data_IF_220217437067
#
_entry.id   IF_220217437067
#
_cell.length_a   1.000
_cell.length_b   1.000
_cell.length_c   1.000
_cell.angle_alpha   90.00
_cell.angle_beta   90.00
_cell.angle_gamma   90.00
#
_symmetry.space_group_name_H-M   'P 1'
#
loop_
_entity.id
_entity.type
_entity.pdbx_description
1 polymer ?
#
# COMPACT_ATOMS: atom_id res chain seq x y z
N UNK A 1 11.47 10.02 45.68
CA UNK A 1 11.67 8.93 44.52
C UNK A 1 10.87 9.62 43.47
N UNK A 2 11.00 10.54 42.62
CA UNK A 2 10.94 11.00 41.48
C UNK A 2 10.40 10.29 40.20
N UNK A 3 9.29 9.63 39.90
CA UNK A 3 9.16 8.97 38.79
C UNK A 3 8.64 9.95 37.66
N UNK A 4 9.15 10.66 36.65
CA UNK A 4 8.63 11.28 35.51
C UNK A 4 8.10 10.52 34.14
N UNK A 5 6.84 10.45 34.39
CA UNK A 5 6.27 9.95 33.19
C UNK A 5 6.42 10.46 31.72
N UNK A 6 7.20 10.48 30.66
CA UNK A 6 7.03 10.83 29.60
C UNK A 6 5.73 10.40 28.77
N UNK A 7 4.80 11.34 28.62
CA UNK A 7 3.22 11.18 27.65
C UNK A 7 4.02 11.44 26.17
N UNK A 8 3.79 10.60 25.39
CA UNK A 8 4.12 10.65 23.69
C UNK A 8 2.63 11.35 23.50
N UNK A 9 2.43 12.58 22.90
CA UNK A 9 1.56 13.11 22.00
C UNK A 9 1.31 12.78 20.75
N UNK A 10 0.26 12.50 20.64
CA UNK A 10 0.09 11.85 18.95
C UNK A 10 -0.68 13.22 18.30
N UNK A 11 0.81 13.70 17.86
CA UNK A 11 0.34 15.13 17.29
C UNK A 11 -1.03 15.13 15.85
N UNK A 12 -1.98 15.95 16.11
CA UNK A 12 -3.21 15.96 15.29
C UNK A 12 -2.83 16.58 13.94
N UNK A 13 -2.32 16.67 13.00
CA UNK A 13 -2.25 17.37 12.10
C UNK A 13 -3.36 17.94 11.43
N UNK A 14 -3.10 19.25 11.50
CA UNK A 14 -4.24 20.51 10.74
C UNK A 14 -4.70 19.95 9.47
N UNK A 15 -5.86 19.69 9.09
CA UNK A 15 -6.15 19.32 7.33
C UNK A 15 -6.33 20.77 7.25
N UNK A 16 -5.37 21.21 5.75
CA UNK A 16 -6.13 22.44 4.72
C UNK A 16 -6.69 22.20 4.02
N UNK A 17 -8.14 22.42 4.06
CA UNK A 17 -9.03 22.27 2.85
C UNK A 17 -9.06 23.38 2.05
N UNK A 18 -8.33 23.29 0.92
CA UNK A 18 -8.28 24.00 -0.19
C UNK A 18 -10.08 24.25 -0.94
N UNK A 19 -10.91 24.43 -0.82
CA UNK A 19 -12.05 24.63 -0.98
C UNK A 19 -12.15 25.32 -2.35
N UNK A 20 -11.69 25.22 -3.55
CA UNK A 20 -12.21 26.54 -4.57
C UNK A 20 -13.24 27.08 -5.10
N UNK A 21 -13.09 28.34 -4.40
CA UNK A 21 -15.08 28.90 -5.04
C UNK A 21 -14.20 29.93 -6.17
N UNK A 22 -14.59 30.22 -7.39
CA UNK A 22 -13.80 31.36 -8.30
C UNK A 22 -14.62 32.49 -7.91
N UNK A 23 -14.32 34.37 -7.86
CA UNK A 23 -14.37 35.09 -8.29
C UNK A 23 -13.48 35.87 -8.44
N UNK A 24 -13.22 36.81 -9.69
CA UNK A 24 -12.07 37.55 -10.25
C UNK A 24 -12.08 38.92 -9.25
N UNK A 25 -10.75 39.57 -9.52
CA UNK A 25 -10.64 41.13 -9.94
C UNK A 25 -9.03 41.30 -9.51
N UNK A 26 -8.03 41.92 -10.68
CA UNK A 26 -7.06 42.79 -10.65
C UNK A 26 -5.47 42.67 -9.62
N UNK A 27 -4.24 42.81 -10.15
CA UNK A 27 -3.77 43.08 -11.33
C UNK A 27 -2.07 42.77 -11.27
N UNK A 28 -1.54 42.91 -12.80
CA UNK A 28 -0.86 42.59 -13.16
C UNK A 28 1.12 43.07 -12.72
N UNK A 29 2.01 42.38 -13.48
CA UNK A 29 2.69 41.32 -13.22
C UNK A 29 4.77 41.88 -13.14
N UNK A 30 5.07 41.03 -12.78
CA UNK A 30 6.66 40.97 -12.64
C UNK A 30 7.60 39.74 -13.62
N UNK A 31 7.94 39.68 -14.81
CA UNK A 31 9.07 39.44 -15.70
C UNK A 31 9.81 38.27 -15.03
N UNK A 32 9.97 37.70 -15.80
CA UNK A 32 10.78 36.43 -16.19
C UNK A 32 12.29 36.14 -16.83
N UNK A 33 13.05 35.90 -16.07
CA UNK A 33 14.13 35.75 -17.07
C UNK A 33 14.40 33.82 -17.68
N UNK A 34 14.58 33.21 -18.69
CA UNK A 34 15.00 32.46 -19.62
C UNK A 34 16.03 31.52 -18.96
N UNK A 35 15.21 29.79 -18.68
CA UNK A 35 16.29 28.86 -19.70
C UNK A 35 17.35 28.56 -19.95
N UNK A 36 18.33 27.05 -20.15
CA UNK A 36 17.46 25.64 -20.81
C UNK A 36 17.57 25.04 -19.87
N UNK A 37 16.90 23.42 -20.61
CA UNK A 37 17.26 22.07 -20.39
C UNK A 37 18.77 21.72 -21.12
N UNK A 38 18.88 20.70 -20.50
CA UNK A 38 19.54 19.38 -20.79
C UNK A 38 19.69 18.20 -19.80
N UNK A 39 19.14 16.87 -20.28
CA UNK A 39 19.38 15.50 -19.73
C UNK A 39 20.22 15.27 -18.92
N UNK A 40 20.17 14.31 -17.38
CA UNK A 40 20.89 13.59 -17.28
C UNK A 40 20.41 11.45 -17.44
N UNK A 41 21.38 11.13 -18.45
CA UNK A 41 21.91 9.81 -17.98
C UNK A 41 23.19 9.40 -18.86
N UNK A 42 23.87 8.72 -17.92
CA UNK A 42 25.09 8.01 -18.06
C UNK A 42 26.05 7.96 -17.36
N UNK A 43 26.43 6.66 -16.79
CA UNK A 43 27.35 5.81 -15.84
C UNK A 43 29.00 6.29 -15.58
N UNK A 44 29.34 5.94 -14.98
CA UNK A 44 30.56 5.73 -13.96
C UNK A 44 32.18 5.89 -14.65
N UNK A 45 33.03 6.65 -13.93
CA UNK A 45 34.65 5.90 -14.14
C UNK A 45 35.73 6.30 -12.48
N UNK A 46 36.41 5.13 -12.20
CA UNK A 46 37.26 5.54 -11.07
C UNK A 46 38.98 6.21 -10.89
N UNK A 47 39.13 6.26 -10.45
CA UNK A 47 40.71 5.67 -10.50
C UNK A 47 41.28 5.29 -8.79
N UNK A 48 42.14 3.96 -9.21
CA UNK A 48 43.14 3.51 -7.88
C UNK A 48 44.22 4.50 -8.22
N UNK A 49 45.30 3.80 -7.33
CA UNK A 49 46.15 3.91 -5.57
C UNK A 49 47.10 4.12 -5.84
N UNK A 50 47.71 4.80 -4.25
CA UNK A 50 49.22 4.51 -3.80
C UNK A 50 49.11 4.55 -2.46
N UNK A 51 49.83 3.74 -1.64
CA UNK A 51 49.71 4.09 -0.29
C UNK A 51 51.99 3.52 -0.24
N UNK A 52 51.65 3.26 1.33
CA UNK A 52 50.95 2.77 2.51
C UNK A 52 52.19 3.79 3.63
N UNK A 53 51.86 4.02 5.08
CA UNK A 53 51.22 2.93 5.72
C UNK A 53 51.54 3.65 7.15
N UNK A 54 50.30 3.34 8.04
CA UNK A 54 50.65 2.86 9.23
C UNK A 54 48.71 2.76 9.58
N UNK A 55 48.62 1.72 10.49
CA UNK A 55 47.91 0.53 11.70
C UNK A 55 46.42 0.67 10.90
N UNK A 56 46.03 -0.91 11.06
CA UNK A 56 45.43 -1.27 11.74
C UNK A 56 44.37 -2.46 10.68
N UNK A 57 43.42 -3.52 11.69
CA UNK A 57 43.56 -4.38 10.48
C UNK A 57 42.06 -4.96 10.07
N UNK A 58 42.27 -4.21 8.20
CA UNK A 58 42.11 -5.23 7.18
C UNK A 58 42.65 -6.60 7.81
N UNK A 59 41.96 -7.74 8.06
CA UNK A 59 41.60 -8.70 6.47
C UNK A 59 40.45 -10.06 7.17
N UNK A 60 39.38 -9.03 7.99
CA UNK A 60 38.16 -10.41 8.30
C UNK A 60 36.97 -10.22 7.61
N UNK A 61 36.32 -8.81 7.64
CA UNK A 61 35.07 -8.92 7.33
C UNK A 61 34.90 -7.47 5.69
N UNK A 62 36.21 -6.99 5.10
CA UNK A 62 35.58 -6.91 3.83
C UNK A 62 35.51 -7.99 2.87
N UNK A 63 34.69 -8.73 3.04
CA UNK A 63 34.13 -9.86 2.02
C UNK A 63 32.68 -9.64 2.20
N UNK A 64 31.62 -8.87 1.98
CA UNK A 64 30.23 -9.02 0.96
C UNK A 64 29.69 -7.82 0.88
N UNK A 65 29.72 -7.38 -0.46
CA UNK A 65 28.88 -6.48 -1.28
C UNK A 65 28.23 -5.83 -0.98
N UNK A 66 28.01 -4.89 -1.78
CA UNK A 66 26.87 -3.66 -1.49
C UNK A 66 25.48 -4.27 -1.44
N UNK A 67 24.66 -4.17 -0.70
CA UNK A 67 23.26 -4.80 -1.18
C UNK A 67 23.00 -4.00 -2.00
N UNK A 68 22.97 -3.97 -3.25
CA UNK A 68 21.86 -3.42 -4.34
C UNK A 68 20.45 -3.65 -4.11
N UNK A 69 19.43 -2.32 -3.53
CA UNK A 69 18.32 -2.44 -3.50
C UNK A 69 17.00 -3.28 -4.55
N UNK A 70 16.78 -4.58 -4.76
CA UNK A 70 15.81 -5.01 -6.09
C UNK A 70 14.30 -4.73 -5.76
N UNK A 71 14.10 -3.82 -6.64
CA UNK A 71 12.67 -3.64 -6.58
C UNK A 71 11.75 -4.97 -6.75
N UNK A 72 10.87 -5.02 -6.42
CA UNK A 72 9.76 -6.49 -6.38
C UNK A 72 9.35 -6.20 -7.58
N UNK A 73 9.46 -5.24 -9.03
CA UNK A 73 9.18 -5.23 -9.92
C UNK A 73 10.00 -4.38 -10.67
N UNK A 74 9.43 -4.72 -12.39
CA UNK A 74 10.00 -4.32 -13.55
C UNK A 74 8.56 -3.53 -14.42
N UNK A 75 8.45 -2.19 -14.52
CA UNK A 75 7.53 -1.68 -15.30
C UNK A 75 7.95 -1.63 -16.90
N UNK A 76 7.28 -1.29 -17.91
CA UNK A 76 7.48 -0.79 -19.08
C UNK A 76 8.88 -0.08 -19.63
N UNK A 77 9.46 -0.97 -20.25
CA UNK A 77 11.00 0.02 -20.66
C UNK A 77 12.31 -0.20 -19.24
N UNK A 78 11.68 -1.25 -18.31
CA UNK A 78 13.07 -1.58 -17.42
C UNK A 78 13.40 -2.55 -17.56
N UNK A 79 14.66 -3.21 -17.40
CA UNK A 79 15.24 -4.65 -17.67
C UNK A 79 16.22 -5.32 -16.83
N UNK A 80 16.25 -6.69 -16.85
CA UNK A 80 17.62 -6.76 -15.68
C UNK A 80 18.77 -8.10 -17.00
N UNK A 81 19.83 -7.17 -16.37
CA UNK A 81 20.63 -8.35 -16.76
C UNK A 81 21.39 -9.14 -16.51
N UNK A 82 21.98 -9.85 -16.67
CA UNK A 82 22.54 -11.01 -16.05
C UNK A 82 23.00 -10.45 -14.90
N UNK A 83 22.64 -11.87 -13.83
CA UNK A 83 23.21 -11.51 -11.84
C UNK A 83 21.86 -10.86 -11.75
N UNK A 84 21.29 -9.96 -12.59
CA UNK A 84 20.14 -8.83 -11.37
C UNK A 84 18.89 -9.68 -11.23
N UNK A 85 18.36 -9.42 -10.52
CA UNK A 85 17.29 -9.91 -9.82
C UNK A 85 16.08 -8.83 -9.13
N UNK A 86 14.97 -9.20 -9.35
CA UNK A 86 14.23 -8.66 -8.21
C UNK A 86 13.43 -9.46 -7.24
N UNK A 87 13.17 -8.66 -6.34
CA UNK A 87 12.88 -9.83 -5.00
C UNK A 87 11.36 -9.47 -4.13
N UNK A 88 10.89 -10.55 -3.71
CA UNK A 88 9.37 -10.42 -3.20
C UNK A 88 9.60 -9.38 -2.18
N UNK A 89 8.68 -8.40 -1.62
CA UNK A 89 8.55 -7.52 -0.64
C UNK A 89 8.36 -8.14 1.03
N UNK A 90 7.93 -9.70 0.21
CA UNK A 90 7.65 -10.28 2.21
C UNK A 90 8.13 -12.15 1.39
N UNK A 91 8.75 -12.36 2.51
CA UNK A 91 9.29 -13.68 2.43
C UNK A 91 10.55 -14.53 1.65
N UNK A 92 11.07 -13.43 0.46
CA UNK A 92 12.25 -13.56 0.53
C UNK A 92 12.70 -14.73 -0.82
N UNK A 93 11.42 -14.72 -1.88
CA UNK A 93 11.37 -15.17 -3.01
C UNK A 93 12.09 -13.95 -3.60
N UNK A 94 12.70 -14.86 -4.95
CA UNK A 94 13.47 -13.82 -5.77
C UNK A 94 13.16 -14.39 -7.39
N UNK A 95 13.04 -13.45 -8.27
CA UNK A 95 13.13 -13.44 -10.05
C UNK A 95 14.57 -12.99 -10.11
N UNK A 96 15.53 -13.72 -11.04
CA UNK A 96 16.94 -13.91 -11.37
C UNK A 96 17.00 -13.73 -12.66
N UNK A 97 17.33 -12.94 -13.42
CA UNK A 97 18.40 -13.11 -14.84
C UNK A 97 19.31 -13.61 -14.62
N UNK A 98 20.00 -14.76 -14.78
CA UNK A 98 20.87 -15.61 -14.43
C UNK A 98 22.07 -15.50 -15.25
N UNK A 99 23.36 -15.61 -14.67
CA UNK A 99 24.84 -15.58 -16.19
C UNK A 99 24.85 -16.31 -17.10
N UNK A 100 24.00 -17.44 -16.31
CA UNK A 100 23.67 -18.83 -17.86
C UNK A 100 22.92 -18.02 -18.73
N UNK A 101 21.90 -17.05 -18.93
CA UNK A 101 21.41 -16.69 -19.47
C UNK A 101 19.95 -17.38 -19.35
N UNK A 102 19.52 -17.87 -18.36
CA UNK A 102 18.29 -18.31 -17.83
C UNK A 102 17.97 -17.37 -16.88
N UNK A 103 16.40 -17.10 -16.90
CA UNK A 103 15.52 -16.19 -15.77
C UNK A 103 14.75 -16.93 -14.66
N UNK A 104 14.91 -16.99 -13.87
CA UNK A 104 14.66 -17.87 -12.87
C UNK A 104 14.07 -17.35 -11.21
N UNK A 105 12.66 -18.47 -10.91
CA UNK A 105 12.17 -17.81 -9.64
C UNK A 105 12.56 -18.90 -8.63
N UNK A 106 12.95 -18.25 -8.12
CA UNK A 106 13.67 -19.44 -6.47
C UNK A 106 12.89 -18.89 -5.09
N UNK A 107 12.56 -20.05 -4.41
CA UNK A 107 12.08 -19.68 -3.50
C UNK A 107 12.97 -19.04 -2.10
N UNK A 108 12.63 -19.01 -0.80
CA UNK A 108 13.74 -18.45 0.02
C UNK A 108 14.83 -19.60 0.53
N UNK A 109 14.55 -20.58 0.47
CA UNK A 109 15.78 -21.43 0.66
C UNK A 109 16.08 -22.25 -0.69
N UNK A 110 16.10 -21.41 -2.02
CA UNK A 110 16.83 -21.06 -2.97
C UNK A 110 16.57 -22.04 -3.80
N UNK A 111 15.65 -22.97 -3.90
CA UNK A 111 14.88 -24.03 -4.74
C UNK A 111 13.95 -22.93 -5.83
N UNK A 112 14.88 -23.24 -7.21
CA UNK A 112 13.98 -22.77 -8.08
C UNK A 112 12.23 -23.27 -8.42
N UNK A 113 11.45 -22.85 -8.27
CA UNK A 113 10.03 -22.55 -8.35
C UNK A 113 9.55 -22.89 -9.89
N UNK A 114 10.70 -21.62 -11.08
CA UNK A 114 9.69 -21.26 -12.54
C UNK A 114 11.30 -21.01 -12.95
N UNK A 115 11.26 -21.54 -14.16
CA UNK A 115 11.92 -21.21 -15.09
C UNK A 115 11.62 -20.99 -16.84
N UNK A 116 12.64 -20.02 -17.24
CA UNK A 116 12.12 -19.66 -18.25
C UNK A 116 12.47 -20.60 -19.87
N UNK A 117 13.99 -21.71 -19.07
CA UNK A 117 14.33 -22.77 -20.14
C UNK A 117 15.31 -22.05 -21.04
N UNK A 118 15.98 -20.57 -20.89
CA UNK A 118 16.79 -20.12 -21.81
C UNK A 118 18.10 -20.03 -21.74
N UNK A 119 18.36 -21.32 -20.86
CA UNK A 119 20.23 -21.63 -20.76
C UNK A 119 20.87 -21.32 -22.20
N UNK A 120 22.10 -20.69 -21.66
CA UNK A 120 22.94 -21.06 -23.29
C UNK A 120 22.34 -19.79 -24.46
N UNK A 121 21.11 -19.41 -24.28
CA UNK A 121 20.12 -18.64 -25.13
C UNK A 121 19.84 -17.26 -25.22
N UNK A 122 19.60 -16.69 -23.47
CA UNK A 122 19.21 -15.81 -22.93
C UNK A 122 20.41 -14.43 -22.64
N UNK A 123 20.11 -13.73 -22.32
CA UNK A 123 21.02 -12.21 -22.01
C UNK A 123 20.47 -11.59 -21.07
N UNK A 124 19.28 -10.73 -21.63
CA UNK A 124 18.91 -10.18 -20.75
C UNK A 124 17.46 -10.03 -20.78
N UNK A 125 16.67 -9.50 -19.53
CA UNK A 125 15.08 -9.74 -19.60
C UNK A 125 14.43 -8.00 -19.41
N UNK A 126 13.20 -7.67 -20.37
CA UNK A 126 12.68 -7.00 -20.72
C UNK A 126 11.08 -6.82 -20.03
N UNK A 127 10.71 -5.63 -19.46
CA UNK A 127 9.14 -5.80 -19.77
C UNK A 127 9.01 -4.42 -20.16
N UNK A 128 8.33 -4.68 -21.70
CA UNK A 128 8.67 -3.92 -22.98
C UNK A 128 7.57 -2.94 -22.90
N UNK A 129 7.29 -1.93 -23.07
CA UNK A 129 6.55 -0.76 -23.11
C UNK A 129 5.25 -1.04 -23.90
N UNK A 130 5.17 -2.31 -24.86
CA UNK A 130 3.90 -2.76 -25.14
C UNK A 130 3.09 -4.04 -24.05
N UNK A 131 3.90 -4.29 -22.93
CA UNK A 131 3.17 -5.03 -22.16
C UNK A 131 3.66 -6.13 -21.90
N UNK A 132 4.88 -6.58 -23.41
CA UNK A 132 5.18 -8.03 -22.82
C UNK A 132 6.42 -8.23 -21.98
N UNK A 133 6.76 -8.94 -21.46
CA UNK A 133 7.90 -9.73 -20.67
C UNK A 133 8.51 -10.40 -21.53
N UNK A 134 9.70 -9.89 -21.89
CA UNK A 134 10.63 -11.11 -23.31
C UNK A 134 11.95 -11.27 -22.66
N UNK A 135 12.52 -12.36 -22.96
CA UNK A 135 14.25 -12.45 -23.09
C UNK A 135 14.63 -12.69 -24.17
N UNK A 136 15.82 -11.38 -24.36
CA UNK A 136 16.68 -11.65 -25.28
C UNK A 136 17.74 -12.41 -25.23
N UNK A 137 18.23 -12.75 -26.44
CA UNK A 137 19.58 -13.05 -26.89
C UNK A 137 20.57 -12.21 -26.72
N UNK A 138 21.83 -12.51 -26.49
CA UNK A 138 23.03 -11.46 -26.80
C UNK A 138 23.18 -10.58 -28.23
N UNK A 139 22.44 -11.26 -29.12
CA UNK A 139 22.53 -10.77 -30.50
C UNK A 139 21.07 -9.58 -30.61
N UNK A 140 20.09 -9.84 -29.74
CA UNK A 140 18.97 -8.85 -29.39
C UNK A 140 17.85 -9.70 -30.31
N UNK A 141 17.72 -11.12 -30.47
CA UNK A 141 16.56 -11.93 -30.42
C UNK A 141 16.20 -11.96 -29.75
N UNK A 142 14.91 -12.58 -29.56
CA UNK A 142 14.00 -12.71 -28.31
C UNK A 142 13.65 -14.38 -28.02
N UNK A 143 13.98 -15.04 -27.16
CA UNK A 143 14.69 -16.23 -27.01
C UNK A 143 13.21 -16.58 -26.16
N UNK A 144 12.28 -15.97 -25.61
CA UNK A 144 11.24 -16.11 -24.49
C UNK A 144 9.82 -15.31 -23.79
N UNK A 145 8.92 -14.75 -23.81
CA UNK A 145 8.12 -14.10 -24.19
C UNK A 145 6.75 -14.61 -22.87
N UNK A 146 6.04 -13.83 -22.33
CA UNK A 146 4.71 -13.71 -22.13
C UNK A 146 3.57 -13.86 -22.72
N UNK A 147 3.97 -13.12 -23.73
CA UNK A 147 2.76 -13.27 -24.95
C UNK A 147 1.79 -12.28 -24.71
N UNK A 148 2.00 -11.00 -23.65
CA UNK A 148 1.00 -10.13 -23.19
C UNK A 148 1.47 -8.85 -23.89
N UNK A 149 1.14 -8.95 -25.25
CA UNK A 149 1.40 -7.83 -26.35
C UNK A 149 0.22 -6.63 -26.02
N UNK A 150 0.20 -5.25 -26.42
CA UNK A 150 -0.69 -4.78 -26.61
C UNK A 150 -1.30 -4.58 -25.16
N UNK A 151 -0.32 -4.52 -24.15
CA UNK A 151 -0.77 -4.52 -22.57
C UNK A 151 0.07 -3.23 -22.30
N UNK A 152 0.01 -2.07 -22.96
CA UNK A 152 0.96 -0.95 -22.56
C UNK A 152 0.61 -0.01 -21.26
N UNK A 153 1.80 -0.36 -20.24
CA UNK A 153 1.58 0.44 -19.42
C UNK A 153 1.78 -0.85 -17.80
N UNK A 154 1.32 -2.21 -18.64
CA UNK A 154 2.10 -3.51 -18.03
C UNK A 154 3.31 -3.41 -17.21
N UNK A 155 2.85 -4.21 -16.03
CA UNK A 155 4.35 -4.78 -15.01
C UNK A 155 4.33 -5.82 -14.73
N UNK A 156 5.98 -6.65 -14.59
CA UNK A 156 5.77 -7.60 -13.97
C UNK A 156 6.39 -7.31 -12.42
N UNK A 157 5.67 -8.44 -11.58
CA UNK A 157 6.11 -8.05 -10.23
C UNK A 157 5.99 -9.67 -9.38
N UNK A 158 7.43 -10.10 -8.40
CA UNK A 158 7.14 -10.83 -7.89
C UNK A 158 7.00 -10.99 -6.42
N UNK A 159 5.66 -11.72 -6.26
CA UNK A 159 4.61 -11.76 -5.51
C UNK A 159 5.48 -12.22 -4.09
N UNK A 160 4.71 -12.60 -2.73
CA UNK A 160 5.20 -12.97 -1.46
C UNK A 160 4.89 -14.50 -1.52
N UNK A 161 4.12 -14.78 -2.21
CA UNK A 161 3.91 -16.34 -2.06
C UNK A 161 4.98 -17.05 -3.84
N UNK A 162 5.82 -16.25 -4.31
CA UNK A 162 6.82 -16.44 -5.43
C UNK A 162 5.88 -16.62 -6.89
N UNK A 163 4.60 -16.54 -6.64
CA UNK A 163 4.19 -15.96 -8.31
C UNK A 163 4.91 -14.58 -8.51
N UNK A 164 4.85 -14.86 -9.82
CA UNK A 164 5.63 -14.10 -10.84
C UNK A 164 4.46 -13.65 -11.49
N UNK A 165 3.98 -12.17 -11.60
CA UNK A 165 2.85 -11.82 -12.56
C UNK A 165 3.22 -10.62 -13.19
N UNK A 166 2.13 -10.35 -14.57
CA UNK A 166 2.88 -9.45 -15.64
C UNK A 166 1.03 -8.51 -15.47
N UNK A 167 0.97 -7.84 -14.70
CA UNK A 167 -0.10 -7.18 -15.03
C UNK A 167 -0.42 -5.83 -15.53
N UNK A 168 -1.80 -6.05 -16.21
CA UNK A 168 -2.08 -4.87 -16.70
C UNK A 168 -2.01 -3.47 -16.35
N UNK A 169 -2.21 -2.43 -16.83
CA UNK A 169 -2.55 -1.15 -16.32
C UNK A 169 -3.49 -1.16 -15.68
N UNK A 170 -4.46 -1.47 -15.79
CA UNK A 170 -5.91 -1.70 -15.35
C UNK A 170 -5.96 -2.65 -13.77
N UNK A 171 -4.42 -2.86 -13.25
CA UNK A 171 -4.00 -3.97 -12.39
C UNK A 171 -4.77 -5.53 -12.83
N UNK A 172 -5.47 -5.44 -14.02
CA UNK A 172 -5.51 -6.87 -13.90
C UNK A 172 -4.72 -7.94 -14.11
N UNK A 173 -4.41 -9.84 -14.00
CA UNK A 173 -3.55 -10.19 -14.49
C UNK A 173 -3.42 -10.44 -16.09
N UNK A 174 -2.34 -10.43 -16.54
CA UNK A 174 -2.18 -10.57 -17.85
C UNK A 174 -1.50 -12.03 -17.90
N UNK A 175 -0.51 -12.19 -17.66
CA UNK A 175 -0.21 -13.59 -17.21
C UNK A 175 0.76 -13.63 -15.84
N UNK A 176 0.45 -15.13 -15.34
CA UNK A 176 1.24 -15.59 -14.09
C UNK A 176 2.52 -16.76 -14.34
N UNK A 177 3.79 -16.65 -13.78
CA UNK A 177 4.28 -17.79 -14.16
C UNK A 177 4.13 -19.19 -13.32
N UNK A 178 2.59 -19.33 -12.26
CA UNK A 178 1.75 -20.46 -12.27
C UNK A 178 2.66 -21.42 -11.49
N UNK A 179 2.72 -21.38 -10.09
CA UNK A 179 3.69 -22.39 -9.12
C UNK A 179 2.02 -23.18 -9.33
N UNK A 180 1.43 -24.58 -9.38
CA UNK A 180 0.36 -24.70 -9.09
C UNK A 180 -0.80 -24.90 -9.42
N UNK A 181 -1.09 -24.30 -10.65
CA UNK A 181 -2.20 -24.76 -11.58
C UNK A 181 -3.70 -24.32 -10.60
N UNK A 182 -3.92 -23.33 -10.18
CA UNK A 182 -4.96 -21.89 -9.15
C UNK A 182 -4.10 -20.43 -9.72
N UNK A 183 -4.59 -20.14 -10.87
CA UNK A 183 -4.85 -18.23 -10.92
C UNK A 183 -4.94 -17.53 -9.42
N UNK A 184 -3.95 -17.40 -8.46
CA UNK A 184 -4.43 -17.12 -7.30
C UNK A 184 -3.94 -15.30 -7.71
N UNK A 185 -5.10 -14.84 -7.65
CA UNK A 185 -5.62 -13.06 -8.12
C UNK A 185 -3.84 -12.16 -6.66
N UNK A 186 -3.51 -11.81 -7.31
CA UNK A 186 -2.29 -10.97 -6.49
C UNK A 186 -2.75 -10.01 -5.99
N UNK A 187 -2.33 -9.92 -4.22
CA UNK A 187 -2.25 -8.83 -3.32
C UNK A 187 -0.64 -8.14 -3.89
N UNK A 188 -0.76 -7.10 -4.41
CA UNK A 188 0.41 -5.59 -3.93
C UNK A 188 -0.10 -4.88 -2.63
N UNK A 189 0.45 -5.07 -1.81
CA UNK A 189 -0.05 -4.36 -0.22
C UNK A 189 0.22 -3.59 0.16
N UNK A 190 2.13 -3.05 -0.75
CA UNK A 190 2.50 -1.84 0.22
C UNK A 190 3.62 -1.07 -0.95
N UNK A 191 3.12 0.11 -0.78
CA UNK A 191 4.28 1.30 -1.14
C UNK A 191 5.34 1.90 -0.08
N UNK A 192 6.67 1.70 -0.39
CA UNK A 192 7.58 1.95 -0.01
C UNK A 192 8.12 3.12 0.42
N UNK A 193 8.86 3.66 0.99
CA UNK A 193 9.69 5.06 0.91
C UNK A 193 10.15 5.61 -0.30
N UNK A 194 10.63 6.23 -1.04
CA UNK A 194 10.83 6.57 -2.12
C UNK A 194 10.05 6.61 -3.17
N UNK A 195 9.16 5.30 -3.30
CA UNK A 195 8.03 4.93 -4.55
C UNK A 195 7.10 5.71 -4.84
N UNK A 196 6.47 5.72 -5.95
CA UNK A 196 5.06 6.48 -6.52
C UNK A 196 4.26 5.63 -7.26
N UNK A 197 3.16 5.65 -6.95
CA UNK A 197 2.02 5.25 -7.64
C UNK A 197 1.16 5.97 -8.51
N UNK A 198 1.24 5.27 -9.54
CA UNK A 198 0.70 6.30 -10.68
C UNK A 198 -0.69 6.23 -10.74
N UNK A 199 -1.12 7.01 -11.85
CA UNK A 199 -2.83 6.22 -12.56
C UNK A 199 -2.73 5.20 -12.93
N UNK A 200 -3.51 4.45 -12.58
CA UNK A 200 -4.11 2.46 -12.76
C UNK A 200 -3.59 1.91 -11.43
N UNK A 201 -2.39 2.23 -11.24
CA UNK A 201 -1.37 1.35 -10.38
C UNK A 201 -2.80 1.57 -8.99
N UNK A 202 -2.73 0.34 -7.99
CA UNK A 202 -3.01 -0.10 -7.02
C UNK A 202 -2.56 -0.86 -5.96
N UNK A 203 -2.73 -0.22 -4.87
CA UNK A 203 -2.23 -1.13 -3.29
C UNK A 203 -3.33 -2.42 -2.86
N UNK A 204 -3.72 -3.38 -2.74
CA UNK A 204 -4.53 -4.51 -2.24
C UNK A 204 -3.70 -4.62 -0.79
N UNK A 205 -5.37 -4.82 -0.47
CA UNK A 205 -5.31 -5.50 1.18
C UNK A 205 -4.77 -7.27 1.18
N UNK A 206 -3.93 -7.50 2.39
CA UNK A 206 -3.98 -8.74 2.54
C UNK A 206 -4.41 -9.61 2.27
N UNK A 207 -5.29 -9.81 2.53
CA UNK A 207 -6.82 -10.21 2.33
C UNK A 207 -7.69 -10.81 1.04
N UNK A 208 -6.76 -9.61 -0.01
CA UNK A 208 -7.49 -9.35 -1.73
C UNK A 208 -8.88 -8.70 -1.82
N UNK A 209 -9.93 -8.21 -0.28
CA UNK A 209 -10.58 -7.46 -0.31
C UNK A 209 -11.05 -6.67 -0.80
N UNK A 210 -9.78 -5.50 -0.31
CA UNK A 210 -9.63 -4.22 -0.35
C UNK A 210 -8.63 -3.78 -1.44
N UNK A 211 -9.06 -2.65 -1.91
CA UNK A 211 -7.79 -2.12 -2.80
C UNK A 211 -7.46 -0.49 -3.22
N UNK A 212 -6.79 0.21 -3.04
CA UNK A 212 -6.52 1.59 -2.96
C UNK A 212 -6.01 2.10 -4.60
N UNK A 213 -7.00 2.37 -5.01
CA UNK A 213 -6.73 2.70 -6.67
C UNK A 213 -6.39 4.44 -6.66
N UNK A 214 -4.92 4.30 -7.64
CA UNK A 214 -4.65 5.68 -8.25
C UNK A 214 -5.80 5.84 -9.83
N UNK A 215 -6.64 6.27 -9.54
CA UNK A 215 -7.66 6.70 -10.49
C UNK A 215 -7.12 7.75 -11.70
N UNK A 216 -7.72 7.51 -13.48
CA UNK A 216 -6.85 8.09 -14.74
C UNK A 216 -7.32 9.35 -14.57
N UNK A 217 -8.38 9.51 -13.39
CA UNK A 217 -9.28 11.08 -13.28
C UNK A 217 -8.74 11.53 -12.30
N UNK A 218 -7.55 11.38 -11.86
CA UNK A 218 -6.54 12.17 -10.92
C UNK A 218 -7.13 11.73 -9.04
N UNK A 219 -7.50 10.47 -9.13
CA UNK A 219 -8.50 10.71 -7.71
C UNK A 219 -8.19 9.20 -7.17
N UNK A 220 -7.78 9.38 -5.57
CA UNK A 220 -7.01 8.28 -4.97
C UNK A 220 -8.70 7.83 -4.01
N UNK A 221 -8.35 6.40 -4.48
CA UNK A 221 -9.68 6.32 -4.08
C UNK A 221 -9.76 4.36 -3.37
N UNK A 222 -10.14 4.42 -2.11
CA UNK A 222 -10.07 3.12 -1.81
C UNK A 222 -11.39 2.57 -2.60
N UNK A 223 -11.38 1.12 -2.90
CA UNK A 223 -12.90 -0.22 -2.69
C UNK A 223 -12.66 -1.03 -1.72
N UNK A 224 -13.92 -1.77 -1.48
CA UNK A 224 -13.46 -2.67 -1.01
C UNK A 224 -15.24 -3.93 -1.84
N UNK A 225 -15.65 -4.99 -0.98
CA UNK A 225 -16.03 -5.84 -1.46
C UNK A 225 -17.27 -5.22 -2.62
N UNK A 226 -18.18 -4.09 -1.43
CA UNK A 226 -19.71 -3.64 -1.94
C UNK A 226 -19.16 -2.12 -2.69
N UNK A 227 -18.10 -1.89 -3.04
CA UNK A 227 -17.64 -0.59 -4.11
C UNK A 227 -16.32 0.26 -3.12
N UNK A 228 -17.38 1.78 -3.25
CA UNK A 228 -16.08 2.78 -2.77
C UNK A 228 -15.89 2.62 -1.54
N UNK A 229 -14.67 2.75 -0.77
CA UNK A 229 -15.06 2.97 0.72
C UNK A 229 -14.46 4.29 1.11
N UNK A 230 -13.44 4.80 0.59
CA UNK A 230 -13.27 6.33 0.60
C UNK A 230 -12.91 6.97 -0.70
N UNK A 231 -12.37 8.23 -1.03
CA UNK A 231 -11.44 9.13 -1.84
C UNK A 231 -10.94 10.01 -1.45
N UNK A 232 -10.02 10.51 -1.48
CA UNK A 232 -9.33 11.34 -1.70
C UNK A 232 -10.16 12.83 -2.18
N UNK A 233 -10.65 12.74 -2.88
CA UNK A 233 -11.61 13.71 -3.96
C UNK A 233 -10.67 14.63 -4.58
N UNK A 234 -9.39 14.02 -5.34
CA UNK A 234 -8.73 15.14 -6.03
C UNK A 234 -8.98 14.73 -7.61
N UNK A 235 -9.06 15.26 -8.16
CA UNK A 235 -8.63 15.29 -9.91
C UNK A 235 -8.01 16.05 -10.68
N UNK A 236 -7.56 15.43 -11.60
CA UNK A 236 -6.42 15.89 -12.58
C UNK A 236 -5.71 14.79 -12.79
N UNK A 237 -6.05 14.71 -14.26
CA UNK A 237 -5.02 13.36 -14.92
C UNK A 237 -3.48 13.56 -14.85
N UNK A 238 -2.93 13.02 -14.19
CA UNK A 238 -1.56 12.53 -14.19
C UNK A 238 -1.20 12.68 -12.77
N UNK A 239 -2.36 13.00 -11.90
CA UNK A 239 -2.38 12.74 -10.36
C UNK A 239 -1.07 11.53 -9.81
N UNK A 240 -0.71 11.39 -8.85
CA UNK A 240 0.20 10.30 -8.56
C UNK A 240 0.59 10.46 -6.91
N UNK A 241 0.36 9.18 -6.12
CA UNK A 241 0.74 8.85 -4.70
C UNK A 241 2.24 8.72 -4.83
N UNK A 242 3.37 9.83 -3.83
CA UNK A 242 4.62 9.11 -3.81
C UNK A 242 4.52 9.09 -2.00
N UNK A 243 4.76 7.96 -1.76
CA UNK A 243 5.06 7.93 -0.12
C UNK A 243 7.24 8.21 -0.38
N UNK A 244 7.44 9.54 0.41
CA UNK A 244 8.64 10.32 0.10
C UNK A 244 9.92 9.94 1.08
N UNK A 245 10.99 9.62 0.66
CA UNK A 245 11.74 9.46 1.65
C UNK A 245 12.38 9.77 3.28
N UNK A 246 11.23 11.17 3.74
CA UNK A 246 11.21 11.31 4.38
C UNK A 246 9.72 11.38 5.13
N UNK A 247 9.23 10.16 4.71
CA UNK A 247 8.00 9.23 5.36
C UNK A 247 6.84 9.75 5.36
N UNK A 248 6.40 10.99 4.35
CA UNK A 248 5.21 11.64 3.90
C UNK A 248 4.92 11.21 2.67
N UNK A 249 3.56 10.58 2.86
CA UNK A 249 2.75 10.28 1.81
C UNK A 249 2.08 11.09 1.50
N UNK A 250 2.30 11.91 0.10
CA UNK A 250 2.08 12.90 -0.73
C UNK A 250 1.31 12.74 -1.88
N UNK A 251 -0.10 13.10 -2.17
CA UNK A 251 -0.65 13.32 -3.96
C UNK A 251 -0.14 14.27 -3.89
N UNK A 252 0.80 14.05 -5.57
CA UNK A 252 1.23 15.29 -6.66
C UNK A 252 0.06 15.23 -7.24
N UNK A 253 0.03 16.32 -8.06
CA UNK A 253 -0.68 16.53 -9.60
C UNK A 253 0.44 16.69 -10.72
N UNK A 254 -0.29 16.32 -11.58
CA UNK A 254 0.96 16.53 -12.79
C UNK A 254 2.00 17.48 -12.51
N UNK A 255 1.58 18.43 -12.35
CA UNK A 255 2.48 20.08 -12.25
C UNK A 255 3.87 19.64 -10.79
N UNK A 256 3.15 18.74 -10.50
CA UNK A 256 4.16 18.43 -8.96
C UNK A 256 3.67 19.22 -7.83
N UNK A 257 2.05 20.11 -8.13
CA UNK A 257 1.24 20.39 -7.04
C UNK A 257 0.92 19.69 -5.57
N UNK A 258 1.21 20.13 -4.50
CA UNK A 258 0.74 19.16 -3.62
C UNK A 258 -0.91 19.25 -3.22
N UNK A 259 -1.83 17.76 -3.76
CA UNK A 259 -3.06 18.03 -3.60
C UNK A 259 -3.32 17.72 -2.34
N UNK A 260 -2.62 16.39 -1.78
CA UNK A 260 -2.92 16.07 -0.48
C UNK A 260 -1.80 15.48 0.43
N UNK A 261 -1.49 15.13 1.56
CA UNK A 261 -0.16 14.86 2.63
C UNK A 261 -0.81 14.25 3.54
N UNK A 262 -0.10 12.75 4.01
CA UNK A 262 -0.43 12.17 5.46
C UNK A 262 0.43 13.15 6.45
N UNK A 263 1.04 14.16 6.19
CA UNK A 263 1.76 14.92 7.31
C UNK A 263 2.91 14.01 8.42
N UNK A 264 3.28 12.57 7.80
CA UNK A 264 3.85 11.77 8.66
C UNK A 264 5.65 12.24 8.62
N UNK A 265 6.19 11.85 9.05
CA UNK A 265 7.47 12.15 9.05
C UNK A 265 8.28 10.44 9.78
N UNK A 266 9.09 10.34 9.02
CA UNK A 266 10.06 9.29 9.66
C UNK A 266 10.58 8.51 8.14
N UNK A 267 11.77 7.68 8.46
CA UNK A 267 12.75 7.09 7.37
C UNK A 267 12.10 6.08 7.41
N UNK A 268 12.24 5.11 5.94
CA UNK A 268 11.89 3.68 6.14
C UNK A 268 10.30 3.25 6.41
N UNK A 269 9.75 4.12 6.05
CA UNK A 269 7.70 3.82 6.06
C UNK A 269 7.27 3.16 4.67
N UNK A 270 6.33 2.37 5.29
CA UNK A 270 5.48 1.80 3.92
C UNK A 270 4.28 2.42 4.34
N UNK A 271 3.75 2.41 3.07
CA UNK A 271 2.44 3.04 3.02
C UNK A 271 1.34 1.59 2.10
N UNK A 272 0.42 1.53 2.79
CA UNK A 272 -0.68 0.05 2.52
C UNK A 272 -2.13 -0.06 2.51
N UNK A 273 -2.77 -0.66 2.22
CA UNK A 273 -4.01 -0.97 2.56
C UNK A 273 -4.36 -2.25 3.30
N UNK A 274 -4.89 -1.97 4.56
CA UNK A 274 -5.30 -3.25 5.49
C UNK A 274 -6.35 -3.95 5.07
N UNK A 275 -6.80 -4.87 5.98
CA UNK A 275 -7.99 -5.60 5.96
C UNK A 275 -9.40 -5.00 6.26
N UNK A 276 -9.01 -4.08 7.13
CA UNK A 276 -10.41 -2.89 7.48
C UNK A 276 -10.67 -2.12 6.12
N UNK A 277 -9.84 -2.30 5.46
CA UNK A 277 -9.71 -1.17 3.84
C UNK A 277 -9.54 0.69 4.30
N UNK A 278 -8.48 0.62 4.98
CA UNK A 278 -7.93 1.48 5.48
C UNK A 278 -6.54 1.85 4.74
N UNK A 279 -5.86 2.98 4.68
CA UNK A 279 -4.40 3.36 3.75
C UNK A 279 -4.07 3.19 5.16
N UNK A 280 -3.04 2.86 5.29
CA UNK A 280 -1.95 2.92 6.88
C UNK A 280 -0.50 3.09 6.20
N UNK A 281 -0.02 3.69 7.70
CA UNK A 281 1.39 4.24 7.14
C UNK A 281 2.10 3.35 8.26
N UNK A 282 3.04 3.03 8.07
CA UNK A 282 3.87 1.60 9.25
C UNK A 282 4.88 2.20 9.09
N UNK A 283 5.89 1.53 10.17
CA UNK A 283 7.06 1.53 10.34
C UNK A 283 8.11 0.37 10.07
N UNK A 284 9.08 -0.06 10.18
CA UNK A 284 10.39 -1.01 10.05
C UNK A 284 9.60 -2.23 11.01
N UNK A 285 8.83 -1.87 11.79
CA UNK A 285 8.35 -3.04 13.07
C UNK A 285 7.00 -3.47 12.75
N UNK A 286 6.48 -2.89 11.70
CA UNK A 286 5.43 -2.59 11.65
C UNK A 286 4.04 -2.63 12.84
N UNK A 287 4.69 -1.34 12.91
CA UNK A 287 3.96 -0.30 14.07
C UNK A 287 3.21 0.83 13.11
N UNK A 288 1.79 0.68 13.12
CA UNK A 288 1.31 1.88 12.58
C UNK A 288 1.18 2.86 12.93
N UNK A 289 2.00 3.81 12.24
CA UNK A 289 2.00 5.13 12.74
C UNK A 289 1.26 6.10 11.65
N UNK A 290 0.20 6.02 11.27
CA UNK A 290 -0.51 6.54 10.31
C UNK A 290 -1.67 5.86 9.78
N UNK A 291 -2.99 6.17 9.50
CA UNK A 291 -4.52 5.67 9.29
C UNK A 291 -4.96 6.87 8.52
N UNK A 292 -5.56 6.35 7.35
CA UNK A 292 -6.87 7.00 7.09
C UNK A 292 -7.76 7.85 7.83
N UNK A 293 -7.90 6.56 8.70
CA UNK A 293 -9.13 6.49 9.56
C UNK A 293 -9.28 8.00 9.84
N UNK A 294 -8.74 9.17 10.07
CA UNK A 294 -8.67 10.06 10.37
C UNK A 294 -9.37 11.13 9.38
N UNK A 295 -8.42 10.37 8.35
CA UNK A 295 -8.87 11.75 7.33
C UNK A 295 -9.69 11.44 6.01
N UNK A 296 -9.80 10.46 6.08
CA UNK A 296 -11.43 9.18 5.39
C UNK A 296 -11.81 7.89 5.85
N UNK A 297 -12.38 8.57 6.93
CA UNK A 297 -13.42 7.58 7.98
C UNK A 297 -14.44 6.79 7.36
N UNK A 298 -14.21 5.63 7.49
CA UNK A 298 -14.52 4.77 6.75
C UNK A 298 -16.30 4.69 7.25
N UNK A 299 -17.78 4.61 6.78
CA UNK A 299 -18.85 4.24 6.81
C UNK A 299 -18.96 2.56 7.26
N UNK A 300 -18.01 1.61 7.03
CA UNK A 300 -18.16 0.20 7.07
C UNK A 300 -17.26 -0.57 7.60
N UNK A 301 -17.12 -1.38 8.65
CA UNK A 301 -16.36 -2.35 9.33
C UNK A 301 -16.47 -3.29 8.86
N UNK A 302 -15.47 -4.37 8.03
CA UNK A 302 -15.52 -5.24 7.40
C UNK A 302 -15.32 -6.72 8.10
N UNK A 303 -16.09 -7.83 8.53
CA UNK A 303 -15.25 -8.67 9.41
C UNK A 303 -14.32 -9.67 8.35
N UNK A 304 -13.45 -10.04 8.85
CA UNK A 304 -13.05 -9.94 10.38
C UNK A 304 -11.98 -8.81 10.25
N UNK A 305 -11.72 -7.72 11.22
CA UNK A 305 -11.27 -6.41 11.53
C UNK A 305 -11.74 -5.98 12.86
N UNK A 306 -10.83 -5.03 13.11
CA UNK A 306 -11.05 -4.38 14.19
C UNK A 306 -11.07 -2.71 14.11
N UNK A 307 -11.34 -2.16 15.03
CA UNK A 307 -11.09 -0.18 15.03
C UNK A 307 -10.39 -0.27 16.60
N UNK A 308 -9.16 0.28 16.30
CA UNK A 308 -8.44 0.84 17.57
C UNK A 308 -8.80 1.65 17.84
N UNK A 309 -7.95 2.12 19.35
CA UNK A 309 -8.73 3.56 20.28
C UNK A 309 -8.16 4.76 19.24
N UNK A 310 -8.74 5.64 19.17
CA UNK A 310 -9.02 6.56 18.43
C UNK A 310 -9.50 6.57 16.78
N UNK A 311 -9.87 4.98 16.42
CA UNK A 311 -10.40 5.02 15.19
C UNK A 311 -11.97 5.25 15.35
N UNK A 312 -12.44 5.67 14.13
CA UNK A 312 -13.89 5.72 14.34
C UNK A 312 -14.47 5.40 12.44
N UNK A 313 -16.18 4.61 12.70
CA UNK A 313 -16.83 4.53 11.45
C UNK A 313 -17.29 6.65 11.33
N UNK A 314 -17.92 6.31 10.35
CA UNK A 314 -18.66 7.98 10.13
C UNK A 314 -19.81 7.54 8.52
N UNK A 315 -21.01 8.39 9.89
CA UNK A 315 -21.72 8.05 8.37
C UNK A 315 -21.96 9.02 6.99
N UNK A 316 -22.46 8.00 5.97
CA UNK A 316 -22.66 8.81 4.54
C UNK A 316 -22.63 10.34 4.46
N UNK A 317 -23.52 10.93 5.57
CA UNK A 317 -24.02 12.72 5.65
C UNK A 317 -22.93 13.32 6.33
N UNK A 318 -22.29 12.54 7.07
CA UNK A 318 -21.13 12.97 8.19
C UNK A 318 -21.46 13.63 9.70
N UNK A 319 -22.48 13.20 9.66
CA UNK A 319 -23.32 13.67 10.95
C UNK A 319 -22.83 13.20 12.16
N UNK A 320 -22.92 11.52 11.81
CA UNK A 320 -22.76 10.45 13.21
C UNK A 320 -21.89 9.84 12.71
N UNK A 321 -20.95 9.49 14.18
CA UNK A 321 -20.00 8.89 13.98
C UNK A 321 -20.13 7.67 15.05
N UNK A 322 -19.21 6.71 15.20
CA UNK A 322 -18.70 5.23 16.31
C UNK A 322 -17.12 5.43 16.29
N UNK A 323 -17.17 5.83 17.57
CA UNK A 323 -15.84 6.31 18.05
C UNK A 323 -14.79 4.93 18.87
N UNK A 324 -14.33 4.47 18.45
CA UNK A 324 -13.30 3.71 19.71
C UNK A 324 -12.27 4.54 20.44
N UNK A 325 -12.67 4.97 21.17
CA UNK A 325 -12.23 5.75 22.43
C UNK A 325 -10.74 5.31 23.39
N UNK A 326 -9.73 6.01 23.41
CA UNK A 326 -8.49 5.61 23.74
C UNK A 326 -8.70 4.79 25.54
N UNK A 327 -9.84 5.48 26.12
CA UNK A 327 -10.37 4.79 27.38
C UNK A 327 -11.15 3.39 27.68
N UNK A 328 -10.91 3.09 25.79
CA UNK A 328 -11.55 1.80 25.53
C UNK A 328 -13.20 2.25 25.58
N UNK A 329 -13.59 2.86 25.56
CA UNK A 329 -15.34 2.81 25.43
C UNK A 329 -15.67 2.94 23.79
N UNK A 330 -16.60 2.12 23.17
CA UNK A 330 -16.95 2.53 21.80
C UNK A 330 -17.98 3.37 22.18
N UNK A 331 -18.17 4.82 21.45
CA UNK A 331 -19.44 5.70 21.35
C UNK A 331 -19.71 5.89 20.74
N UNK A 332 -21.12 6.11 20.05
CA UNK A 332 -21.86 6.66 18.71
C UNK A 332 -21.65 7.63 19.17
N UNK A 333 -21.52 9.06 18.35
CA UNK A 333 -22.12 9.92 18.70
C UNK A 333 -22.95 10.87 17.28
N UNK A 334 -23.74 11.55 17.56
CA UNK A 334 -24.40 12.43 16.45
C UNK A 334 -23.93 13.83 16.97
N UNK A 335 -25.10 14.90 16.04
CA UNK A 335 -24.75 16.58 16.01
C UNK A 335 -24.37 17.07 17.35
N UNK A 336 -24.86 16.19 18.50
CA UNK A 336 -25.55 17.16 19.25
C UNK A 336 -24.64 16.30 20.63
N UNK A 337 -24.19 15.24 20.50
CA UNK A 337 -23.20 14.55 21.30
C UNK A 337 -22.91 12.93 21.54
N UNK A 338 -22.78 12.03 22.68
CA UNK A 338 -22.86 10.52 22.32
C UNK A 338 -24.59 10.43 22.59
N UNK A 339 -25.16 9.51 21.73
CA UNK A 339 -25.90 8.76 21.61
C UNK A 339 -26.29 6.93 21.93
N UNK A 340 -25.72 6.46 21.93
CA UNK A 340 -25.35 5.10 22.29
C UNK A 340 -23.71 4.68 22.80
N UNK A 341 -23.78 4.25 23.85
CA UNK A 341 -22.22 3.52 24.04
C UNK A 341 -22.18 2.20 24.93
N UNK A 342 -20.94 1.22 24.38
CA UNK A 342 -20.60 0.05 24.65
C UNK A 342 -20.40 0.32 26.47
N UNK A 343 -20.30 0.95 27.45
CA UNK A 343 -19.52 1.59 28.79
C UNK A 343 -19.00 0.46 29.19
N UNK A 344 -18.11 0.41 27.73
CA UNK A 344 -16.75 -0.57 28.89
C UNK A 344 -15.71 0.60 28.75
N UNK A 345 -14.72 0.51 30.10
CA UNK A 345 -13.47 1.15 30.51
C UNK A 345 -12.52 0.56 30.73
N UNK A 346 -11.74 0.25 29.34
CA UNK A 346 -10.57 -0.62 29.17
C UNK A 346 -9.55 -0.44 28.37
N UNK A 347 -8.45 0.83 28.79
CA UNK A 347 -7.57 1.77 28.33
C UNK A 347 -6.84 0.04 27.21
N UNK A 348 -6.75 0.93 25.85
CA UNK A 348 -5.96 -0.15 25.28
C UNK A 348 -6.89 -1.15 24.42
N UNK A 349 -8.51 -1.52 24.76
CA UNK A 349 -9.52 -1.80 24.39
C UNK A 349 -9.74 -1.46 22.70
N UNK A 350 -10.02 -2.50 21.83
CA UNK A 350 -10.30 -2.43 20.64
C UNK A 350 -11.91 -2.87 20.33
N UNK A 351 -12.55 -2.14 19.30
CA UNK A 351 -13.94 -3.24 18.56
C UNK A 351 -13.04 -4.27 17.97
N UNK A 352 -13.88 -5.64 17.45
CA UNK A 352 -13.72 -6.71 16.43
C UNK A 352 -14.82 -7.11 16.30
N UNK A 353 -14.61 -6.88 15.15
CA UNK A 353 -15.88 -7.60 14.32
C UNK A 353 -15.27 -8.86 13.66
N UNK A 354 -15.48 -10.30 14.30
CA UNK A 354 -14.71 -11.70 13.55
C UNK A 354 -15.37 -12.46 11.94
N UNK A 355 -15.06 -13.79 11.93
CA UNK A 355 -15.81 -14.34 10.76
C UNK A 355 -16.76 -14.65 10.85
N UNK A 356 -16.92 -15.10 12.11
CA UNK A 356 -18.19 -15.58 12.76
C UNK A 356 -19.26 -14.31 13.27
N UNK A 357 -18.91 -13.16 12.65
CA UNK A 357 -20.07 -12.21 13.13
C UNK A 357 -20.06 -11.64 14.25
N UNK A 358 -18.68 -12.92 15.47
CA UNK A 358 -18.87 -11.78 17.07
C UNK A 358 -18.51 -10.24 16.94
N UNK A 359 -18.91 -9.18 17.09
CA UNK A 359 -18.69 -7.94 17.83
C UNK A 359 -18.75 -7.90 19.29
N UNK A 360 -17.03 -7.26 19.44
CA UNK A 360 -16.88 -7.31 20.54
C UNK A 360 -15.98 -5.78 20.85
N UNK A 361 -15.71 -5.77 21.99
CA UNK A 361 -15.01 -4.64 22.49
C UNK A 361 -14.60 -5.13 23.69
N UNK A 362 -12.99 -5.02 23.58
CA UNK A 362 -12.34 -6.01 24.68
C UNK A 362 -10.82 -5.45 23.87
N UNK A 363 -10.05 -6.51 25.10
CA UNK A 363 -8.50 -6.57 24.81
C UNK A 363 -7.85 -8.05 24.23
N UNK A 364 -6.74 -8.07 23.74
CA UNK A 364 -6.50 -9.54 23.36
C UNK A 364 -7.07 -10.66 23.91
N UNK A 365 -6.97 -10.10 25.57
CA UNK A 365 -6.85 -11.49 26.28
C UNK A 365 -8.34 -11.30 27.54
N UNK A 366 -9.01 -10.38 27.27
CA UNK A 366 -10.18 -9.84 28.08
C UNK A 366 -11.19 -9.17 26.90
N UNK A 367 -12.61 -9.94 26.93
CA UNK A 367 -13.75 -9.57 26.62
C UNK A 367 -14.81 -8.43 27.46
N UNK A 368 -14.76 -7.33 27.11
CA UNK A 368 -16.00 -6.61 28.11
C UNK A 368 -17.22 -6.44 27.52
N UNK A 369 -17.12 -6.30 26.54
CA UNK A 369 -18.64 -5.97 25.34
C UNK A 369 -18.49 -7.32 23.97
N UNK A 370 -20.33 -7.70 23.92
CA UNK A 370 -19.61 -8.52 23.46
C UNK A 370 -21.23 -8.74 22.60
N UNK A 371 -21.23 -8.89 21.33
CA UNK A 371 -23.07 -9.69 20.45
C UNK A 371 -22.20 -10.66 19.53
N UNK A 372 -23.47 -11.63 19.57
CA UNK A 372 -23.22 -12.41 18.75
C UNK A 372 -24.38 -13.42 18.04
N UNK A 373 -24.58 -13.20 16.69
CA UNK A 373 -25.43 -12.94 15.80
C UNK A 373 -26.29 -14.50 16.03
N UNK A 374 -27.61 -14.72 16.21
CA UNK A 374 -28.38 -15.56 16.10
C UNK A 374 -28.51 -16.49 15.16
N UNK A 375 -28.59 -17.81 15.94
CA UNK A 375 -28.16 -18.85 14.79
C UNK A 375 -29.29 -19.06 13.47
N UNK A 376 -28.47 -18.91 12.81
CA UNK A 376 -28.47 -19.09 10.98
C UNK A 376 -28.05 -17.73 10.70
N UNK A 377 -27.51 -17.34 11.30
CA UNK A 377 -26.59 -16.04 10.51
C UNK A 377 -25.78 -16.66 9.48
N UNK A 378 -25.53 -15.73 8.62
CA UNK A 378 -24.41 -16.42 7.27
C UNK A 378 -23.71 -15.33 6.86
N UNK A 379 -21.88 -14.95 6.79
CA UNK A 379 -21.09 -13.96 6.66
C UNK A 379 -21.68 -13.76 5.15
N UNK A 380 -20.88 -12.98 4.86
CA UNK A 380 -19.91 -11.84 5.31
C UNK A 380 -20.56 -11.16 6.36
N UNK A 381 -19.76 -10.82 7.64
CA UNK A 381 -20.39 -9.70 8.34
C UNK A 381 -19.99 -8.39 8.73
N UNK A 382 -20.28 -7.30 8.04
CA UNK A 382 -20.44 -6.20 8.30
C UNK A 382 -21.09 -5.31 9.43
N UNK A 383 -20.00 -4.21 9.85
CA UNK A 383 -20.72 -3.13 10.83
C UNK A 383 -20.33 -1.57 10.06
N UNK A 384 -22.10 -1.23 10.29
CA UNK A 384 -22.09 0.04 9.06
C UNK A 384 -22.69 0.77 10.10
N UNK A 385 -21.57 2.35 9.73
CA UNK A 385 -22.53 3.53 10.87
C UNK A 385 -23.74 4.09 9.53
N UNK A 386 -24.63 4.10 10.12
CA UNK A 386 -25.86 4.89 9.23
C UNK A 386 -26.19 6.39 9.19
N UNK A 387 -26.83 6.78 8.52
CA UNK A 387 -27.15 8.53 8.26
C UNK A 387 -28.38 8.75 9.61
N UNK A 388 -29.45 7.45 10.34
CA UNK A 388 -30.03 7.89 11.15
C UNK A 388 -29.26 7.87 12.55
N UNK A 389 -27.95 7.56 12.65
CA UNK A 389 -27.06 8.10 13.86
C UNK A 389 -27.19 6.08 14.59
N UNK A 390 -27.56 5.02 13.86
CA UNK A 390 -27.88 3.71 13.81
C UNK A 390 -26.57 3.04 13.73
N UNK A 391 -25.62 2.17 14.69
CA UNK A 391 -24.47 1.50 14.43
C UNK A 391 -25.53 -0.26 14.34
N UNK A 392 -24.92 -0.46 12.76
CA UNK A 392 -25.81 -1.84 12.80
C UNK A 392 -24.94 -2.77 12.01
N UNK A 393 -24.91 -4.16 12.82
CA UNK A 393 -24.53 -5.02 12.01
C UNK A 393 -25.02 -6.16 11.29
N UNK A 394 -24.69 -6.39 10.33
CA UNK A 394 -25.58 -7.29 8.85
C UNK A 394 -24.65 -8.26 8.89
N UNK A 395 -25.37 -9.66 8.49
CA UNK A 395 -24.99 -10.48 7.69
C UNK A 395 -25.17 -10.50 6.17
N UNK A 396 -25.02 -11.41 5.76
CA UNK A 396 -25.51 -11.43 4.17
C UNK A 396 -26.63 -11.40 3.21
N UNK A 397 -27.91 -11.30 4.48
CA UNK A 397 -29.15 -10.84 3.98
C UNK A 397 -30.00 -9.65 5.03
N UNK A 398 -29.51 -9.29 6.13
CA UNK A 398 -30.49 -8.64 7.26
C UNK A 398 -29.47 -8.34 8.42
N UNK A 399 -29.89 -6.97 8.81
CA UNK A 399 -29.70 -7.09 9.80
C UNK A 399 -29.72 -7.83 11.35
N UNK A 400 -28.62 -7.92 11.77
CA UNK A 400 -28.24 -8.59 13.08
C UNK A 400 -28.00 -8.47 14.17
N UNK A 401 -27.60 -7.39 14.69
CA UNK A 401 -27.71 -6.11 15.78
C UNK A 401 -27.43 -5.18 15.52
N UNK A 402 -28.12 -3.92 16.48
CA UNK A 402 -28.24 -2.90 16.35
C UNK A 402 -28.23 -1.82 17.67
N UNK A 403 -27.47 -0.46 17.45
CA UNK A 403 -26.80 0.16 19.07
C UNK A 403 -28.47 0.57 19.30
N UNK A 404 -29.79 0.81 18.71
CA UNK A 404 -30.93 1.19 18.87
C UNK A 404 -32.11 0.51 18.18
#
# INVERSE_FOLDING_TARGET
MTHTSLSRSLASGLVVLVAAGALLVGATPAVAAENPQKPLSSVEESPAALAPASESPEAAQQTARAAVRYYNALVGGEQLNAGQRIVSSTNGYSFQMQSDGNAVTYDPSGRPTFATGTQGRGNHLVMQTDGNLVVYSAKGSPVWSTNTTNEAGASVIIQADGNLVVYRENGSPAWASNIRRTIAEPVTDTLFAGQTLRPVHQLTSADGRFRAVMQTDGNFVGYGPQGVVWATGTGGPGNRITLQKDGNAVLFGADNSVKWSSGTRGTNLRLGVNNAGSLIIVNTKDDVVWTSQAAFPATTLYAANSLEAGSFLRSPNGVYRAVMQADGNLVVYGASGPIWASTTTRPGAFLALDTSGRLSVGTETVTGWTVVPGVGSVGPYTLVMQDDGNLVEYDSRRAVWASR
#
